data_IF_679693920022
#
_entry.id   IF_679693920022
#
_cell.length_a   1.000
_cell.length_b   1.000
_cell.length_c   1.000
_cell.angle_alpha   90.00
_cell.angle_beta   90.00
_cell.angle_gamma   90.00
#
_symmetry.space_group_name_H-M   'P 1'
#
loop_
_entity.id
_entity.type
_entity.pdbx_description
1 polymer ?
#
# COMPACT_ATOMS: atom_id res chain seq x y z
N UNK A 1 6.66 65.05 36.77
CA UNK A 1 5.05 64.41 37.51
C UNK A 1 4.54 63.53 36.19
N UNK A 2 4.52 62.23 36.45
CA UNK A 2 3.49 61.49 35.28
C UNK A 2 4.38 60.45 34.56
N UNK A 3 4.51 58.99 35.16
CA UNK A 3 4.28 58.14 35.59
C UNK A 3 3.27 57.56 34.37
N UNK A 4 3.08 55.82 33.92
CA UNK A 4 3.39 54.62 34.77
C UNK A 4 3.74 53.64 33.42
N UNK A 5 3.95 52.56 33.66
CA UNK A 5 3.74 51.39 32.96
C UNK A 5 2.37 50.50 33.56
N UNK A 6 1.52 49.66 33.23
CA UNK A 6 1.99 48.71 32.58
C UNK A 6 1.23 47.80 31.55
N UNK A 7 1.36 46.77 31.09
CA UNK A 7 0.56 45.38 30.62
C UNK A 7 -0.61 45.37 29.42
N UNK A 8 -0.80 44.22 28.74
CA UNK A 8 -1.33 43.20 28.01
C UNK A 8 -1.84 43.52 26.89
N UNK A 9 -2.13 42.56 25.76
CA UNK A 9 -2.94 42.23 24.44
C UNK A 9 -1.67 42.56 23.56
N UNK A 10 -1.09 41.27 22.58
CA UNK A 10 -1.67 39.58 22.90
C UNK A 10 -0.22 38.76 21.76
N UNK A 11 0.15 37.93 22.58
CA UNK A 11 -0.16 36.50 22.32
C UNK A 11 -1.12 36.56 21.03
N UNK A 12 -0.42 36.71 19.77
CA UNK A 12 -1.74 36.62 18.90
C UNK A 12 -0.18 36.85 17.24
N UNK A 13 1.16 36.53 17.76
CA UNK A 13 2.05 36.16 16.15
C UNK A 13 2.19 34.75 16.35
N UNK A 14 0.88 34.32 16.42
CA UNK A 14 0.71 33.03 16.57
C UNK A 14 -0.16 32.34 15.15
N UNK A 15 -0.54 33.23 14.68
CA UNK A 15 -1.69 32.66 13.75
C UNK A 15 -2.14 33.14 12.24
N UNK A 16 -0.58 33.76 11.72
CA UNK A 16 -0.86 33.73 10.32
C UNK A 16 0.23 33.71 9.24
N UNK A 17 0.74 32.65 9.45
CA UNK A 17 1.62 32.34 8.35
C UNK A 17 0.72 31.14 7.75
N UNK A 18 -0.57 32.07 6.82
CA UNK A 18 -1.83 31.10 6.22
C UNK A 18 -1.47 30.37 5.07
N UNK A 19 -1.13 29.00 5.40
CA UNK A 19 -0.89 27.97 3.80
C UNK A 19 0.95 28.25 3.35
N UNK A 20 1.59 27.92 3.92
CA UNK A 20 2.85 27.35 3.54
C UNK A 20 2.50 26.42 2.79
N UNK A 21 2.82 25.79 0.93
CA UNK A 21 2.40 24.92 0.64
C UNK A 21 3.81 23.86 0.67
N UNK A 22 4.42 23.81 1.95
CA UNK A 22 5.38 22.56 1.93
C UNK A 22 5.42 22.36 3.74
N UNK A 23 4.14 21.28 3.48
CA UNK A 23 4.32 20.91 5.05
C UNK A 23 5.47 19.64 4.79
N UNK A 24 6.36 19.66 5.66
CA UNK A 24 7.78 19.15 6.34
C UNK A 24 6.88 17.92 6.00
N UNK A 25 6.95 16.76 5.60
CA UNK A 25 6.48 15.56 5.84
C UNK A 25 6.73 14.53 7.39
N UNK A 26 8.11 15.03 7.84
CA UNK A 26 8.20 14.57 9.23
C UNK A 26 8.36 15.90 10.36
N UNK A 27 7.67 16.95 10.19
CA UNK A 27 7.45 17.85 11.45
C UNK A 27 5.96 17.33 12.05
N UNK A 28 6.01 16.25 12.93
CA UNK A 28 4.82 16.06 13.46
C UNK A 28 4.75 16.93 15.24
N UNK A 29 5.33 18.13 15.14
CA UNK A 29 5.35 18.24 16.49
C UNK A 29 4.05 19.03 16.82
N UNK A 30 2.97 19.53 15.66
CA UNK A 30 1.86 20.23 16.12
C UNK A 30 1.10 18.71 16.96
N UNK A 31 -0.25 18.91 17.46
CA UNK A 31 -0.70 18.15 18.81
C UNK A 31 -1.70 17.82 17.91
N UNK A 32 -2.08 16.24 18.07
CA UNK A 32 -2.86 15.61 17.07
C UNK A 32 -2.03 15.25 15.92
N UNK A 33 -0.77 15.22 15.36
CA UNK A 33 -0.37 14.78 14.32
C UNK A 33 -0.63 13.58 13.31
N UNK A 34 -1.06 13.64 12.31
CA UNK A 34 -0.86 12.00 11.46
C UNK A 34 0.06 12.12 10.58
N UNK A 35 0.40 10.78 10.80
CA UNK A 35 1.92 10.16 9.80
C UNK A 35 1.42 10.50 8.08
N UNK A 36 2.54 10.99 7.35
CA UNK A 36 1.90 10.75 6.02
C UNK A 36 1.12 9.29 5.42
N UNK A 37 0.37 9.22 4.19
CA UNK A 37 -0.43 7.94 4.15
C UNK A 37 0.90 6.83 3.47
N UNK A 38 0.24 5.64 3.76
CA UNK A 38 0.84 4.97 3.17
C UNK A 38 0.49 4.81 1.49
N UNK A 39 1.83 4.07 0.50
CA UNK A 39 0.82 3.61 -0.35
C UNK A 39 -0.16 2.91 -0.36
N UNK A 40 -0.83 3.00 -1.67
CA UNK A 40 -2.13 1.80 -1.86
C UNK A 40 -1.85 0.79 -1.78
N UNK A 41 -2.56 -0.15 -1.23
CA UNK A 41 -2.28 -1.65 -1.18
C UNK A 41 -2.68 -2.07 -2.61
N UNK A 42 -2.16 -3.05 -2.80
CA UNK A 42 -2.79 -3.86 -4.08
C UNK A 42 -4.54 -3.58 -4.07
N UNK A 43 -5.22 -3.94 -5.16
CA UNK A 43 -6.44 -4.21 -5.53
C UNK A 43 -6.47 -5.78 -5.29
N UNK A 44 -8.33 -5.44 -4.26
CA UNK A 44 -8.07 -7.08 -3.65
C UNK A 44 -9.15 -7.69 -5.05
N UNK A 45 -9.42 -7.20 -5.88
CA UNK A 45 -10.51 -7.53 -7.22
C UNK A 45 -9.83 -9.03 -7.37
N UNK A 46 -10.48 -10.19 -7.64
CA UNK A 46 -9.93 -11.75 -8.15
C UNK A 46 -10.30 -11.43 -9.59
N UNK A 47 -10.13 -12.45 -11.09
CA UNK A 47 -10.27 -12.79 -12.09
C UNK A 47 -12.03 -13.03 -12.14
N UNK A 48 -12.55 -13.92 -10.68
CA UNK A 48 -14.33 -13.91 -10.68
C UNK A 48 -14.85 -12.96 -10.41
N UNK A 49 -14.15 -11.64 -10.35
CA UNK A 49 -14.95 -10.03 -9.50
C UNK A 49 -15.50 -9.58 -10.82
N UNK A 50 -17.16 -9.56 -11.02
CA UNK A 50 -17.39 -8.81 -12.17
C UNK A 50 -16.74 -7.33 -12.35
N UNK A 51 -16.78 -7.50 -13.70
CA UNK A 51 -15.52 -6.44 -14.25
C UNK A 51 -14.13 -6.14 -13.62
N UNK A 52 -13.81 -6.96 -13.30
CA UNK A 52 -12.26 -6.82 -12.43
C UNK A 52 -12.49 -5.79 -11.70
N UNK A 53 -13.60 -5.78 -10.81
CA UNK A 53 -13.74 -4.32 -9.94
C UNK A 53 -13.47 -5.33 -8.65
N UNK A 54 -12.91 -4.18 -7.89
CA UNK A 54 -12.23 -4.42 -6.23
C UNK A 54 -12.43 -3.12 -5.28
N UNK A 55 -11.85 -3.28 -4.12
CA UNK A 55 -11.25 -2.10 -3.16
C UNK A 55 -9.52 -2.16 -3.26
N UNK A 56 -8.94 -1.09 -3.13
CA UNK A 56 -7.97 -0.80 -2.19
C UNK A 56 -7.73 0.10 -1.13
N UNK A 57 -6.75 0.05 -0.41
CA UNK A 57 -7.15 0.73 0.90
C UNK A 57 -5.70 1.72 0.94
N UNK A 58 -5.63 2.63 1.62
CA UNK A 58 -4.32 3.32 2.54
C UNK A 58 -4.95 3.75 3.60
N UNK A 59 -3.63 3.93 4.34
CA UNK A 59 -3.19 3.85 5.98
C UNK A 59 -2.66 5.50 6.24
N UNK A 60 -3.45 6.01 7.55
CA UNK A 60 -2.35 6.84 7.90
C UNK A 60 -2.72 6.61 9.43
N UNK A 61 -1.36 7.02 10.37
CA UNK A 61 -2.04 6.74 11.80
C UNK A 61 -1.53 8.02 12.80
N UNK A 62 -1.90 8.11 14.13
CA UNK A 62 -1.58 9.26 14.49
C UNK A 62 -0.29 9.02 14.84
N UNK A 63 0.68 9.98 14.94
CA UNK A 63 2.19 10.20 14.31
C UNK A 63 2.41 9.82 16.09
N UNK A 64 1.80 10.17 17.24
CA UNK A 64 1.92 10.21 18.52
C UNK A 64 0.51 9.03 19.06
N UNK A 65 1.19 7.79 19.61
CA UNK A 65 0.05 6.44 19.45
C UNK A 65 -0.76 7.08 20.95
N UNK A 66 0.27 7.87 21.93
CA UNK A 66 -0.62 7.97 23.13
C UNK A 66 -1.25 9.21 23.73
N UNK A 67 -1.16 9.82 22.45
CA UNK A 67 -1.80 11.55 22.90
C UNK A 67 -3.21 11.74 22.95
N UNK A 68 -3.63 12.20 23.87
CA UNK A 68 -4.88 12.35 24.08
C UNK A 68 -5.68 13.68 23.55
N UNK A 69 -7.39 13.63 23.45
CA UNK A 69 -7.80 14.62 23.12
C UNK A 69 -8.17 14.94 21.38
N UNK A 70 -7.22 14.18 20.52
CA UNK A 70 -7.20 13.41 19.48
C UNK A 70 -8.39 12.41 18.54
N UNK A 71 -9.49 12.06 19.49
CA UNK A 71 -10.33 11.23 19.59
C UNK A 71 -11.42 11.98 18.02
N UNK A 72 -11.53 13.07 18.22
CA UNK A 72 -12.45 13.74 16.92
C UNK A 72 -11.56 13.75 15.43
N UNK A 73 -10.34 13.33 15.13
CA UNK A 73 -9.98 12.95 14.42
C UNK A 73 -10.38 11.36 13.55
N UNK A 74 -11.23 10.60 14.23
CA UNK A 74 -11.23 9.14 13.71
C UNK A 74 -12.88 9.08 13.62
N UNK A 75 -13.33 9.34 12.47
CA UNK A 75 -15.16 9.14 12.42
C UNK A 75 -15.59 7.50 12.62
N UNK A 76 -14.95 7.04 12.32
CA UNK A 76 -15.39 5.40 13.15
C UNK A 76 -14.57 4.31 14.40
N UNK A 77 -15.89 3.53 14.98
CA UNK A 77 -15.09 3.36 16.23
C UNK A 77 -13.86 2.56 16.09
N UNK A 78 -14.19 1.70 14.64
CA UNK A 78 -12.79 0.90 14.62
C UNK A 78 -11.38 1.56 14.33
N UNK A 79 -11.67 3.16 13.32
CA UNK A 79 -10.44 4.24 13.23
C UNK A 79 -9.55 4.79 14.89
N UNK A 80 -10.89 4.80 15.78
CA UNK A 80 -10.82 5.33 17.08
C UNK A 80 -10.15 4.51 17.94
N UNK A 81 -10.24 3.11 17.31
CA UNK A 81 -9.91 2.06 18.28
C UNK A 81 -8.32 1.63 18.12
N UNK A 82 -7.94 2.03 16.51
CA UNK A 82 -6.19 1.64 16.36
C UNK A 82 -5.91 3.09 15.73
N UNK A 83 -6.39 4.48 16.49
CA UNK A 83 -6.10 5.37 15.96
C UNK A 83 -5.23 5.87 14.48
N UNK A 84 -6.47 4.75 14.06
CA UNK A 84 -5.69 4.98 12.33
C UNK A 84 -6.54 4.92 11.78
N UNK A 85 -6.74 6.47 10.40
CA UNK A 85 -7.77 6.47 9.77
C UNK A 85 -7.25 5.64 8.08
N UNK A 86 -8.86 5.23 7.41
CA UNK A 86 -8.72 4.27 6.28
C UNK A 86 -9.06 4.76 4.90
N UNK A 87 -8.67 5.31 4.56
CA UNK A 87 -9.04 5.63 2.76
C UNK A 87 -9.50 4.62 2.22
N UNK A 88 -10.21 4.03 1.69
CA UNK A 88 -10.54 3.02 0.64
C UNK A 88 -11.21 3.51 -0.95
N UNK A 89 -10.89 2.97 -1.66
CA UNK A 89 -10.98 3.55 -3.51
C UNK A 89 -11.18 2.07 -3.99
N UNK A 90 -12.08 2.46 -4.97
CA UNK A 90 -12.42 1.61 -5.89
C UNK A 90 -11.04 1.68 -7.13
N UNK A 91 -10.59 0.02 -7.53
CA UNK A 91 -9.74 -0.49 -8.60
C UNK A 91 -10.46 -1.33 -9.25
N UNK A 92 -9.23 -1.62 -10.98
CA UNK A 92 -10.18 -2.13 -11.54
C UNK A 92 -9.01 -2.73 -12.11
N UNK A 93 -8.77 -4.08 -11.87
CA UNK A 93 -7.47 -5.00 -12.29
C UNK A 93 -7.36 -5.08 -13.74
N UNK A 94 -6.40 -4.49 -14.94
CA UNK A 94 -6.18 -4.09 -16.09
C UNK A 94 -6.48 -6.13 -16.78
N UNK A 95 -7.25 -6.48 -17.77
CA UNK A 95 -7.56 -7.13 -18.42
C UNK A 95 -6.49 -8.55 -18.85
N UNK A 96 -5.56 -8.09 -18.97
CA UNK A 96 -4.32 -8.64 -19.29
C UNK A 96 -3.86 -9.57 -17.44
N UNK A 97 -3.76 -8.83 -16.52
CA UNK A 97 -3.82 -9.61 -15.50
C UNK A 97 -4.69 -10.89 -15.21
N UNK A 98 -5.42 -11.07 -15.82
CA UNK A 98 -6.42 -12.09 -16.01
C UNK A 98 -6.26 -13.36 -17.01
N UNK A 99 -5.42 -13.27 -18.13
CA UNK A 99 -5.27 -13.83 -18.96
C UNK A 99 -4.35 -15.18 -18.30
N UNK A 100 -5.36 -15.89 -18.68
CA UNK A 100 -4.92 -17.50 -18.21
C UNK A 100 -3.01 -17.50 -17.97
N UNK A 101 -2.62 -17.62 -19.52
CA UNK A 101 -1.04 -17.52 -19.88
C UNK A 101 -0.16 -16.88 -19.12
N UNK A 102 -1.12 -15.75 -18.61
CA UNK A 102 -0.02 -14.88 -17.55
C UNK A 102 -0.17 -14.98 -16.19
N UNK A 103 -1.23 -16.05 -15.68
CA UNK A 103 -0.86 -16.46 -14.60
C UNK A 103 -0.31 -17.90 -14.52
N UNK A 104 -0.32 -19.10 -15.66
CA UNK A 104 0.45 -19.96 -15.65
C UNK A 104 2.14 -19.24 -15.85
N UNK A 105 2.25 -18.19 -16.43
CA UNK A 105 4.15 -17.90 -16.99
C UNK A 105 4.56 -17.16 -15.43
N UNK A 106 3.80 -17.20 -14.48
CA UNK A 106 3.86 -16.54 -13.22
C UNK A 106 5.23 -17.66 -12.49
N UNK A 107 5.97 -17.71 -12.05
CA UNK A 107 6.87 -18.66 -10.89
C UNK A 107 6.54 -18.99 -9.74
N UNK A 108 6.63 -19.95 -9.02
CA UNK A 108 5.85 -20.21 -7.29
C UNK A 108 6.17 -19.14 -6.46
N UNK A 109 5.40 -18.79 -5.71
CA UNK A 109 5.68 -17.73 -4.98
C UNK A 109 5.17 -17.98 -3.37
N UNK A 110 6.15 -18.79 -3.01
CA UNK A 110 5.61 -18.75 -1.39
C UNK A 110 4.66 -17.33 -0.38
N UNK A 111 5.47 -15.96 -1.06
CA UNK A 111 4.91 -15.38 0.03
C UNK A 111 5.52 -15.16 1.28
N UNK A 112 5.27 -14.87 1.98
CA UNK A 112 5.65 -14.28 3.42
C UNK A 112 4.33 -14.94 4.68
N UNK A 113 5.17 -15.60 5.28
CA UNK A 113 4.54 -16.33 6.68
C UNK A 113 3.41 -14.86 7.24
N UNK A 114 2.29 -14.86 7.20
CA UNK A 114 0.99 -14.28 8.17
C UNK A 114 -0.43 -14.95 8.54
N UNK A 115 0.15 -16.29 8.24
CA UNK A 115 -0.90 -17.29 8.64
C UNK A 115 -0.19 -18.42 8.58
N UNK A 116 -1.55 -19.20 8.49
CA UNK A 116 -0.96 -21.16 8.23
C UNK A 116 -0.53 -21.27 7.46
N UNK A 117 0.87 -22.10 6.99
CA UNK A 117 1.17 -22.38 5.82
C UNK A 117 0.14 -23.64 5.36
N UNK A 118 -0.13 -23.28 4.28
CA UNK A 118 -0.82 -24.41 3.24
C UNK A 118 -0.09 -24.98 2.07
N UNK A 119 -0.45 -26.36 1.65
CA UNK A 119 0.04 -26.80 0.82
C UNK A 119 -0.71 -26.25 -0.78
N UNK A 120 -0.09 -26.04 -1.42
CA UNK A 120 -0.50 -25.56 -2.74
C UNK A 120 -0.08 -26.52 -4.10
N UNK A 121 -0.70 -26.21 -5.20
CA UNK A 121 0.14 -26.67 -6.56
C UNK A 121 0.31 -25.72 -7.44
N UNK A 122 1.27 -24.94 -8.46
CA UNK A 122 1.87 -24.26 -9.52
C UNK A 122 2.14 -25.52 -10.30
N UNK A 123 1.89 -24.39 -11.88
CA UNK A 123 2.29 -25.16 -13.42
C UNK A 123 3.95 -24.82 -13.13
N UNK A 124 4.59 -25.72 -13.74
CA UNK A 124 6.06 -25.50 -14.47
C UNK A 124 6.22 -25.85 -15.52
N UNK A 125 6.51 -24.90 -16.13
CA UNK A 125 6.70 -24.87 -17.91
C UNK A 125 8.09 -25.75 -18.11
N UNK A 126 8.84 -25.99 -16.96
CA UNK A 126 9.73 -26.67 -17.49
C UNK A 126 9.54 -28.26 -17.31
N UNK A 127 8.66 -28.38 -16.04
CA UNK A 127 8.49 -30.27 -16.11
C UNK A 127 7.01 -30.20 -17.12
N UNK A 128 6.53 -29.13 -17.60
CA UNK A 128 5.13 -28.92 -18.10
C UNK A 128 4.40 -29.60 -17.57
N UNK A 129 4.20 -29.81 -15.64
CA UNK A 129 3.81 -30.83 -15.05
C UNK A 129 3.29 -29.53 -13.89
N UNK A 130 2.25 -29.58 -13.49
CA UNK A 130 1.58 -29.31 -12.08
C UNK A 130 2.41 -29.83 -10.55
N UNK A 131 3.25 -28.80 -10.02
CA UNK A 131 4.18 -29.14 -9.12
C UNK A 131 3.48 -28.91 -7.59
N UNK A 132 3.56 -29.72 -6.69
CA UNK A 132 2.78 -29.06 -5.22
C UNK A 132 4.09 -28.10 -4.66
N UNK A 133 3.71 -27.15 -3.83
CA UNK A 133 4.64 -26.35 -3.23
C UNK A 133 4.20 -25.80 -1.73
N UNK A 134 4.46 -24.56 -0.88
CA UNK A 134 3.64 -24.22 0.72
C UNK A 134 3.74 -23.17 0.42
N UNK A 135 2.54 -22.29 0.53
CA UNK A 135 1.94 -21.15 0.59
C UNK A 135 1.85 -20.41 1.85
N UNK A 136 2.42 -19.99 2.27
CA UNK A 136 3.10 -18.79 3.24
C UNK A 136 1.56 -17.72 3.77
N UNK A 137 1.17 -18.17 3.25
CA UNK A 137 -0.42 -17.10 3.99
C UNK A 137 -0.74 -16.16 2.66
N UNK A 138 0.35 -14.85 2.76
CA UNK A 138 0.09 -13.77 2.43
C UNK A 138 0.91 -13.02 0.78
N UNK A 139 0.86 -13.00 -0.01
CA UNK A 139 1.35 -12.11 -0.96
C UNK A 139 2.35 -12.89 -1.51
N UNK A 140 1.94 -14.61 -1.99
CA UNK A 140 1.50 -15.10 -3.07
C UNK A 140 1.49 -15.04 -4.64
N UNK A 141 1.76 -16.07 -5.28
CA UNK A 141 1.95 -15.85 -6.62
C UNK A 141 0.34 -16.04 -6.93
N UNK A 142 -0.08 -15.75 -8.63
CA UNK A 142 -1.45 -15.90 -9.06
C UNK A 142 -1.20 -17.83 -9.63
N UNK A 143 0.15 -18.46 -10.01
CA UNK A 143 0.24 -19.44 -10.21
C UNK A 143 -0.03 -20.21 -9.28
N UNK A 144 -1.23 -20.70 -8.32
CA UNK A 144 -1.29 -21.54 -7.18
C UNK A 144 -2.60 -21.84 -7.20
N UNK A 145 -2.73 -23.13 -6.94
CA UNK A 145 -3.71 -23.59 -6.64
C UNK A 145 -4.13 -24.92 -5.79
N UNK A 146 -5.43 -25.14 -5.18
CA UNK A 146 -5.79 -25.94 -4.11
C UNK A 146 -5.17 -27.39 -4.62
N UNK A 147 -5.40 -27.59 -5.68
CA UNK A 147 -4.99 -29.23 -6.18
C UNK A 147 -4.38 -29.35 -7.49
N UNK A 148 -4.08 -30.47 -7.53
CA UNK A 148 -3.24 -30.59 -8.96
C UNK A 148 -4.24 -30.77 -10.06
N UNK A 149 -5.31 -31.42 -10.25
CA UNK A 149 -6.38 -31.58 -11.10
C UNK A 149 -6.48 -30.07 -11.56
N UNK A 150 -6.95 -29.29 -10.43
CA UNK A 150 -7.68 -27.60 -11.18
C UNK A 150 -6.15 -26.84 -11.55
N UNK A 151 -5.37 -26.95 -10.80
CA UNK A 151 -4.00 -26.50 -11.50
C UNK A 151 -3.81 -27.10 -13.44
N UNK A 152 -4.00 -28.45 -13.58
CA UNK A 152 -3.69 -29.33 -14.69
C UNK A 152 -4.54 -28.27 -15.42
N UNK A 153 -5.76 -28.66 -15.28
CA UNK A 153 -6.97 -28.20 -16.21
C UNK A 153 -7.34 -26.45 -16.47
N UNK A 154 -6.59 -25.61 -15.81
CA UNK A 154 -6.33 -24.36 -15.93
C UNK A 154 -5.77 -24.19 -16.60
N UNK A 155 -4.15 -25.03 -16.61
CA UNK A 155 -3.20 -24.31 -17.00
C UNK A 155 -2.54 -25.22 -18.21
N UNK A 156 -2.89 -26.27 -18.72
CA UNK A 156 -2.50 -27.42 -19.67
C UNK A 156 -2.91 -26.35 -21.09
N UNK A 157 -4.16 -26.76 -20.88
CA UNK A 157 -4.81 -26.31 -22.29
C UNK A 157 -4.57 -25.13 -22.94
N UNK A 158 -4.08 -23.56 -21.91
CA UNK A 158 -3.95 -22.67 -22.77
C UNK A 158 -2.11 -22.95 -23.23
N UNK A 159 -1.78 -23.24 -21.75
CA UNK A 159 -0.13 -23.21 -22.55
C UNK A 159 0.04 -24.21 -23.90
N UNK A 160 -0.49 -25.22 -23.99
CA UNK A 160 -0.60 -26.09 -25.14
C UNK A 160 -1.33 -25.22 -26.41
N UNK A 161 -2.01 -24.17 -26.32
CA UNK A 161 -2.41 -23.64 -27.68
C UNK A 161 -1.57 -22.03 -27.76
N UNK A 162 -0.61 -21.82 -27.16
CA UNK A 162 0.05 -20.57 -26.99
C UNK A 162 1.04 -21.55 -28.41
N UNK A 163 1.69 -20.27 -28.94
CA UNK A 163 2.83 -20.43 -29.86
C UNK A 163 3.96 -20.36 -29.55
N UNK A 164 4.93 -21.62 -30.16
CA UNK A 164 6.20 -22.01 -30.07
C UNK A 164 7.04 -21.09 -28.61
N UNK A 165 7.19 -20.05 -29.60
CA UNK A 165 8.16 -19.11 -28.96
C UNK A 165 7.98 -18.49 -27.49
N UNK A 166 6.31 -18.32 -27.32
CA UNK A 166 5.63 -18.29 -25.91
C UNK A 166 6.24 -19.03 -24.79
N UNK A 167 5.71 -20.27 -25.26
CA UNK A 167 6.35 -21.52 -24.53
C UNK A 167 7.48 -21.67 -23.89
N UNK A 168 8.63 -21.66 -25.03
CA UNK A 168 9.85 -21.69 -24.75
C UNK A 168 10.35 -20.89 -23.59
N UNK A 169 10.04 -19.66 -23.88
CA UNK A 169 10.06 -18.35 -22.70
C UNK A 169 9.12 -18.49 -21.49
N UNK A 170 8.57 -19.12 -21.25
CA UNK A 170 7.72 -19.45 -20.07
C UNK A 170 8.48 -19.83 -18.95
N UNK A 171 9.15 -21.04 -19.30
CA UNK A 171 10.27 -21.38 -18.09
C UNK A 171 10.71 -19.95 -17.86
N UNK A 172 12.17 -19.27 -18.73
CA UNK A 172 12.46 -17.93 -17.80
C UNK A 172 11.75 -16.81 -17.42
N UNK A 173 10.41 -16.99 -17.71
CA UNK A 173 9.57 -16.01 -17.17
C UNK A 173 9.03 -16.48 -15.61
N UNK A 174 8.94 -17.76 -15.33
CA UNK A 174 8.70 -18.16 -14.70
C UNK A 174 10.03 -17.80 -13.66
N UNK A 175 10.85 -18.44 -13.90
CA UNK A 175 12.44 -18.19 -13.01
C UNK A 175 12.65 -16.47 -12.53
N UNK A 176 12.65 -15.33 -13.57
CA UNK A 176 12.53 -13.91 -12.78
C UNK A 176 11.48 -13.83 -12.32
N UNK A 177 10.51 -14.26 -12.24
CA UNK A 177 9.11 -13.91 -11.82
C UNK A 177 8.87 -13.84 -10.37
N UNK A 178 9.60 -15.55 -9.99
CA UNK A 178 9.59 -16.22 -8.46
C UNK A 178 10.43 -15.43 -7.95
N UNK A 179 11.67 -14.86 -8.24
CA UNK A 179 12.60 -14.12 -7.58
C UNK A 179 12.02 -12.52 -6.81
N UNK A 180 10.95 -11.91 -7.55
CA UNK A 180 10.40 -10.81 -7.55
C UNK A 180 9.36 -11.12 -5.91
N UNK A 181 9.76 -12.25 -5.08
CA UNK A 181 9.26 -11.95 -3.89
C UNK A 181 9.84 -11.77 -2.75
N UNK A 182 11.34 -11.83 -3.68
CA UNK A 182 11.95 -11.59 -2.85
C UNK A 182 13.07 -10.20 -2.05
N UNK A 183 12.84 -9.53 -2.95
CA UNK A 183 13.47 -7.68 -3.25
C UNK A 183 12.25 -6.89 -2.48
N UNK A 184 11.94 -7.04 -1.07
CA UNK A 184 11.92 -5.95 -0.74
C UNK A 184 13.02 -5.31 -0.58
N UNK A 185 13.53 -3.99 -1.04
CA UNK A 185 14.85 -3.34 -1.42
C UNK A 185 15.16 -3.45 -0.19
N UNK A 186 16.18 -4.41 0.11
CA UNK A 186 17.55 -4.56 1.07
C UNK A 186 18.89 -3.67 0.30
N UNK A 187 18.54 -2.42 0.31
CA UNK A 187 19.88 -2.01 0.55
C UNK A 187 19.50 -1.01 2.21
N UNK A 188 20.57 -2.01 2.70
CA UNK A 188 21.11 -1.84 3.87
C UNK A 188 22.15 -2.75 4.71
N UNK A 189 23.72 -2.90 4.22
CA UNK A 189 24.89 -2.64 5.34
C UNK A 189 24.12 -1.46 6.59
N UNK A 190 24.61 -2.17 7.63
CA UNK A 190 24.25 -1.47 9.11
C UNK A 190 24.84 -0.05 9.12
N UNK A 191 24.42 1.06 8.10
CA UNK A 191 24.51 2.15 8.45
C UNK A 191 23.49 2.80 9.41
N UNK A 192 23.79 3.95 10.00
CA UNK A 192 22.97 4.80 10.77
C UNK A 192 21.73 5.43 10.23
N UNK A 193 20.29 4.79 10.76
CA UNK A 193 19.64 4.55 10.32
C UNK A 193 19.14 6.70 9.73
N UNK A 194 19.42 6.08 8.39
CA UNK A 194 18.83 6.60 7.48
C UNK A 194 17.81 7.60 7.58
N UNK A 195 17.59 8.71 7.71
CA UNK A 195 16.02 9.40 7.39
C UNK A 195 15.01 9.78 6.08
N UNK A 196 13.93 8.72 7.02
CA UNK A 196 13.13 8.54 5.48
C UNK A 196 13.27 9.16 3.88
N UNK A 197 13.25 8.80 2.90
CA UNK A 197 13.28 9.27 2.06
C UNK A 197 11.81 10.03 1.74
N UNK A 198 10.89 9.79 1.37
CA UNK A 198 9.69 10.21 2.10
C UNK A 198 9.49 11.40 2.87
N UNK A 199 10.76 11.72 3.49
CA UNK A 199 10.97 13.02 3.92
C UNK A 199 11.43 14.43 3.45
N UNK A 200 11.42 14.14 2.35
CA UNK A 200 12.12 15.00 1.10
C UNK A 200 11.14 15.45 0.20
N UNK A 201 9.72 15.01 -0.22
CA UNK A 201 8.86 14.88 -1.33
C UNK A 201 7.93 15.83 -0.77
N UNK A 202 7.52 16.70 -1.59
CA UNK A 202 6.62 17.44 -1.16
C UNK A 202 5.41 17.32 -1.53
N UNK A 203 4.36 16.58 -0.40
CA UNK A 203 3.22 16.06 -0.68
C UNK A 203 2.07 16.99 -1.15
N UNK A 204 1.25 16.99 -1.89
CA UNK A 204 -0.04 18.15 -2.34
C UNK A 204 -1.45 16.94 -1.85
N UNK A 205 -1.78 18.16 -0.34
CA UNK A 205 -3.35 17.51 0.53
C UNK A 205 -4.22 17.29 -0.20
N UNK A 206 -4.10 17.58 -1.64
CA UNK A 206 -5.50 17.49 -2.20
C UNK A 206 -6.66 19.00 -2.09
N UNK A 207 -6.26 19.46 -0.84
CA UNK A 207 -7.38 20.13 0.06
C UNK A 207 -6.96 22.13 -0.69
N UNK A 208 -7.48 22.94 -1.84
CA UNK A 208 -7.23 24.49 -1.47
C UNK A 208 -7.68 24.46 -0.37
N UNK A 209 -6.70 25.58 -0.03
CA UNK A 209 -6.91 26.48 1.60
C UNK A 209 -8.37 27.08 1.05
N UNK A 210 -8.94 27.57 2.47
CA UNK A 210 -9.71 28.65 2.45
C UNK A 210 -9.50 29.92 2.74
N UNK A 211 -10.05 30.98 1.75
CA UNK A 211 -9.56 31.84 1.91
C UNK A 211 -9.07 32.79 3.24
N UNK A 212 -8.79 34.05 3.30
CA UNK A 212 -8.92 34.52 4.38
C UNK A 212 -9.80 35.02 4.95
N UNK A 213 -10.67 34.47 6.45
CA UNK A 213 -11.46 35.56 6.85
C UNK A 213 -11.48 36.61 7.23
N UNK A 214 -11.56 37.46 6.65
CA UNK A 214 -11.55 38.94 6.69
C UNK A 214 -12.48 39.47 8.11
N UNK A 215 -11.65 39.50 9.04
CA UNK A 215 -12.44 39.89 10.55
C UNK A 215 -12.59 41.45 10.24
N UNK A 216 -13.80 41.92 10.14
CA UNK A 216 -14.00 43.48 9.84
C UNK A 216 -14.72 43.58 11.19
N UNK A 217 -13.94 44.60 11.81
CA UNK A 217 -13.35 45.35 13.34
C UNK A 217 -14.72 45.53 13.94
N UNK A 218 -14.81 44.63 15.53
CA UNK A 218 -16.16 45.09 16.48
C UNK A 218 -14.72 46.01 17.94
#
# INVERSE_FOLDING_TARGET
MGSAFPVLYSLALQLLQSCEGRQRTCDFSAPCSLLPWTAWSPCNATCQSPNHLGTRVRKRTLARRNEEGCDHLFPSARELATRTLVQTEECQLPPETCDPATICGEGPKEGFPCGEPTPAFYYSAIEHDCLPFTYLGCKGGRNRFSSAEACKTFCLPVVEALPAWRRERMGLLQFKTSQLSSTGATDESEGPVGQNPACHEEVNTGEECDPPVEWESY
#
